data_IF_141717054135
#
_entry.id   IF_141717054135
#
_cell.length_a   1.000
_cell.length_b   1.000
_cell.length_c   1.000
_cell.angle_alpha   90.00
_cell.angle_beta   90.00
_cell.angle_gamma   90.00
#
_symmetry.space_group_name_H-M   'P 1'
#
loop_
_entity.id
_entity.type
_entity.pdbx_description
1 polymer ?
#
# COMPACT_ATOMS: atom_id res chain seq x y z
N UNK A 1 -5.23 -3.59 13.54
CA UNK A 1 -3.71 -3.13 12.70
C UNK A 1 -4.06 -2.64 11.41
N UNK A 2 -4.34 -1.31 10.97
CA UNK A 2 -4.17 -0.78 9.60
C UNK A 2 -2.86 -0.95 9.10
N UNK A 3 -2.63 -1.42 7.95
CA UNK A 3 -1.56 -0.96 7.15
C UNK A 3 -1.56 -0.46 5.71
N UNK A 4 -0.92 0.71 5.60
CA UNK A 4 -0.40 1.38 4.11
C UNK A 4 0.57 0.53 3.90
N UNK A 5 0.70 -0.26 2.48
CA UNK A 5 1.62 -0.75 2.09
C UNK A 5 1.79 -0.15 0.62
N UNK A 6 3.44 0.23 0.43
CA UNK A 6 3.48 1.00 -0.81
C UNK A 6 4.57 0.00 -1.46
N UNK A 7 3.54 0.05 -2.84
CA UNK A 7 3.80 -0.35 -3.53
C UNK A 7 3.82 -2.29 -3.87
N UNK A 8 3.00 -2.73 -2.87
CA UNK A 8 2.81 -4.36 -2.99
C UNK A 8 2.72 -4.81 -4.38
N UNK A 9 2.54 -4.49 -5.33
CA UNK A 9 3.04 -5.31 -6.77
C UNK A 9 3.98 -5.42 -7.14
N UNK A 10 5.09 -4.87 -6.61
CA UNK A 10 6.29 -4.30 -7.01
C UNK A 10 7.27 -4.46 -6.15
N UNK A 11 8.37 -5.29 -6.07
CA UNK A 11 8.65 -6.48 -7.41
C UNK A 11 7.63 -7.62 -6.56
N UNK A 12 7.42 -8.62 -7.28
CA UNK A 12 6.52 -9.58 -7.15
C UNK A 12 6.62 -10.40 -5.73
N UNK A 13 7.76 -10.11 -5.43
CA UNK A 13 7.85 -10.95 -4.11
C UNK A 13 7.20 -9.94 -2.60
N UNK A 14 7.31 -8.79 -2.91
CA UNK A 14 6.27 -7.87 -1.82
C UNK A 14 5.24 -8.27 -1.68
N UNK A 15 4.36 -9.25 -2.66
CA UNK A 15 3.01 -9.37 -2.10
C UNK A 15 3.17 -10.79 -0.88
N UNK A 16 4.20 -11.21 -0.39
CA UNK A 16 4.72 -12.23 0.26
C UNK A 16 4.54 -11.70 2.02
N UNK A 17 4.89 -10.02 2.06
CA UNK A 17 4.49 -9.40 2.86
C UNK A 17 3.61 -9.11 3.24
N UNK A 18 2.98 -8.63 2.46
CA UNK A 18 0.76 -7.97 2.86
C UNK A 18 0.59 -9.82 3.06
N UNK A 19 0.56 -10.57 2.31
CA UNK A 19 0.03 -12.14 3.22
C UNK A 19 0.09 -12.04 4.53
N UNK A 20 1.77 -12.29 4.67
CA UNK A 20 1.56 -12.05 6.31
C UNK A 20 1.55 -11.55 7.03
N UNK A 21 1.08 -10.50 6.52
CA UNK A 21 0.16 -9.36 7.26
C UNK A 21 -1.37 -9.74 7.63
N UNK A 22 -1.69 -10.08 6.82
CA UNK A 22 -3.18 -10.61 6.32
C UNK A 22 -3.41 -11.92 7.36
N UNK A 23 -2.55 -12.29 7.75
CA UNK A 23 -2.08 -13.72 8.15
C UNK A 23 -2.07 -13.75 9.73
N UNK A 24 -1.75 -12.52 10.15
CA UNK A 24 -1.98 -12.10 11.63
C UNK A 24 -2.72 -11.08 11.88
N UNK A 25 -3.97 -10.78 10.87
CA UNK A 25 -5.14 -10.02 11.06
C UNK A 25 -5.13 -8.72 10.82
N UNK A 26 -4.05 -8.83 9.96
CA UNK A 26 -4.06 -6.84 9.61
C UNK A 26 -5.22 -6.56 8.21
N UNK A 27 -5.60 -5.67 8.81
CA UNK A 27 -5.62 -4.83 7.55
C UNK A 27 -4.61 -4.13 6.37
N UNK A 28 -4.76 -4.31 5.03
CA UNK A 28 -3.65 -3.76 4.54
C UNK A 28 -4.37 -3.02 3.00
N UNK A 29 -4.07 -1.76 3.31
CA UNK A 29 -4.61 -0.91 1.79
C UNK A 29 -3.07 -0.35 1.17
N UNK A 30 -3.53 -1.04 0.04
CA UNK A 30 -2.28 -1.05 -1.03
C UNK A 30 -1.79 0.66 -1.48
N UNK A 31 -0.99 1.02 -1.65
CA UNK A 31 -0.51 1.91 -2.38
C UNK A 31 0.33 1.43 -3.80
N UNK A 32 -0.33 3.11 -4.49
CA UNK A 32 0.72 2.64 -5.93
C UNK A 32 0.37 3.28 -7.19
N UNK A 33 1.01 3.29 -8.53
CA UNK A 33 1.01 4.20 -9.47
C UNK A 33 -0.42 3.33 -10.44
N UNK A 34 -0.61 1.86 -10.35
CA UNK A 34 -1.27 1.34 -11.43
C UNK A 34 -2.71 1.83 -11.23
N UNK A 35 -3.77 2.11 -11.57
CA UNK A 35 -5.53 1.91 -11.71
C UNK A 35 -5.59 0.42 -10.83
N UNK A 36 -6.24 0.49 -9.46
CA UNK A 36 -6.90 -0.61 -9.17
C UNK A 36 -7.57 -2.08 -9.50
N UNK A 37 -8.22 -1.68 -11.06
CA UNK A 37 -8.43 -2.21 -11.90
C UNK A 37 -7.35 -3.16 -12.64
N UNK A 38 -6.33 -2.32 -12.79
CA UNK A 38 -5.05 -3.00 -13.57
C UNK A 38 -4.52 -3.96 -12.31
N UNK A 39 -4.70 -3.87 -11.40
CA UNK A 39 -3.68 -4.99 -10.33
C UNK A 39 -4.32 -6.32 -10.64
N UNK A 40 -3.21 -7.17 -10.81
CA UNK A 40 -3.23 -8.66 -10.95
C UNK A 40 -3.68 -8.82 -10.01
N UNK A 41 -4.96 -10.33 -10.07
CA UNK A 41 -5.79 -10.66 -9.19
C UNK A 41 -5.20 -11.34 -8.15
N UNK A 42 -4.00 -11.92 -7.93
CA UNK A 42 -3.66 -12.71 -7.16
C UNK A 42 -2.76 -11.40 -6.37
N UNK A 43 -2.72 -10.23 -6.37
CA UNK A 43 -2.46 -8.78 -5.59
C UNK A 43 -3.74 -8.83 -4.80
N UNK A 44 -4.85 -8.54 -5.85
CA UNK A 44 -5.55 -7.57 -5.29
C UNK A 44 -6.62 -8.25 -4.68
N UNK A 45 -6.56 -9.55 -4.54
CA UNK A 45 -6.97 -10.42 -3.62
C UNK A 45 -6.79 -10.48 -1.68
N UNK A 46 -5.82 -9.72 -1.59
CA UNK A 46 -4.92 -9.51 -0.77
C UNK A 46 -4.91 -8.47 0.02
N UNK A 47 -5.76 -7.63 -0.54
CA UNK A 47 -6.13 -6.09 0.15
C UNK A 47 -7.38 -5.66 0.18
N UNK A 48 -7.28 -4.79 1.39
CA UNK A 48 -8.97 -4.43 1.73
C UNK A 48 -9.46 -3.07 1.03
N UNK A 49 -8.26 -2.34 0.49
CA UNK A 49 -8.33 -1.17 -0.24
C UNK A 49 -6.75 -1.35 -1.11
N UNK A 50 -7.42 0.04 -1.97
CA UNK A 50 -6.13 0.17 -3.14
C UNK A 50 -6.15 1.98 -3.04
N UNK A 51 -5.20 2.65 -3.02
CA UNK A 51 -4.84 4.34 -3.06
C UNK A 51 -4.06 4.01 -4.32
N UNK A 52 -4.54 4.71 -5.48
CA UNK A 52 -3.63 5.05 -6.51
C UNK A 52 -3.06 6.42 -6.53
N UNK A 53 -1.66 6.81 -6.50
CA UNK A 53 -0.66 7.82 -6.68
C UNK A 53 0.04 7.64 -7.42
N UNK A 54 0.37 9.28 -8.04
CA UNK A 54 0.78 8.68 -9.36
C UNK A 54 2.44 8.41 -9.35
N UNK A 55 2.97 9.03 -8.12
CA UNK A 55 4.52 8.07 -8.29
C UNK A 55 4.28 8.19 -6.28
N UNK A 56 4.68 6.74 -5.81
CA UNK A 56 4.97 5.88 -5.12
C UNK A 56 6.13 6.97 -4.28
N UNK A 57 7.29 7.50 -4.79
CA UNK A 57 8.86 8.32 -4.51
C UNK A 57 8.53 9.62 -3.94
N UNK A 58 7.10 10.30 -4.52
CA UNK A 58 6.75 11.32 -4.23
C UNK A 58 6.25 11.32 -2.60
N UNK A 59 6.77 12.22 -1.98
CA UNK A 59 6.17 12.70 -0.59
C UNK A 59 4.59 13.20 -0.28
N UNK A 60 4.37 13.94 -1.29
CA UNK A 60 3.50 14.75 -1.11
C UNK A 60 1.98 14.21 -1.43
N UNK A 61 2.17 12.99 -3.26
CA UNK A 61 1.70 12.01 -3.14
C UNK A 61 1.20 10.93 -1.85
N UNK A 62 2.45 10.23 -1.50
CA UNK A 62 1.69 9.64 -0.19
C UNK A 62 1.02 9.87 1.05
N UNK A 63 1.47 11.54 0.98
CA UNK A 63 0.98 12.24 2.17
C UNK A 63 -0.74 12.19 1.92
N UNK A 64 -0.92 12.60 0.83
CA UNK A 64 -2.46 13.13 0.44
C UNK A 64 -2.82 11.86 0.40
N UNK A 65 -2.28 10.63 -0.10
CA UNK A 65 -2.87 9.08 -0.14
C UNK A 65 -3.18 8.73 1.36
N UNK A 66 -2.65 9.27 2.22
CA UNK A 66 -2.48 8.96 4.19
C UNK A 66 -3.97 9.58 4.32
N UNK A 67 -3.67 10.32 3.85
CA UNK A 67 -4.66 11.50 4.44
C UNK A 67 -6.36 11.62 3.75
N UNK A 68 -6.40 10.93 2.79
CA UNK A 68 -7.17 10.51 2.01
C UNK A 68 -7.89 8.74 2.59
N UNK A 69 -7.43 7.96 3.05
CA UNK A 69 -7.33 6.89 3.70
C UNK A 69 -7.95 6.90 5.46
N UNK A 70 -6.99 7.92 5.66
CA UNK A 70 -7.61 8.93 7.12
C UNK A 70 -8.70 9.05 7.58
N UNK A 71 -9.05 9.72 6.16
CA UNK A 71 -10.56 10.30 5.99
C UNK A 71 -11.65 9.28 6.72
N UNK A 72 -11.48 8.42 6.29
CA UNK A 72 -12.88 6.95 6.24
C UNK A 72 -11.94 5.94 7.60
N UNK A 73 -10.75 5.98 8.29
CA UNK A 73 -10.27 4.82 8.67
C UNK A 73 -9.21 5.36 9.29
N UNK A 74 -9.00 4.88 10.90
CA UNK A 74 -7.63 4.84 11.24
C UNK A 74 -6.32 4.56 10.74
N UNK A 75 -5.81 4.62 10.69
CA UNK A 75 -4.29 4.36 10.05
C UNK A 75 -3.06 3.81 11.16
N UNK A 76 -2.87 2.89 11.28
CA UNK A 76 -1.90 2.16 12.48
C UNK A 76 -0.32 2.81 11.86
N UNK A 77 -0.25 2.36 10.67
CA UNK A 77 1.64 2.00 9.96
C UNK A 77 1.14 2.77 8.32
N UNK A 78 2.37 3.51 8.13
CA UNK A 78 2.83 3.26 6.78
C UNK A 78 4.50 2.43 6.50
N UNK A 79 3.95 1.50 5.90
CA UNK A 79 5.53 0.25 5.74
C UNK A 79 5.79 0.32 4.19
N UNK A 80 7.03 0.24 4.05
CA UNK A 80 7.50 0.05 2.66
C UNK A 80 8.96 -1.29 3.20
N UNK A 81 9.30 -1.56 1.91
CA UNK A 81 10.23 -2.94 2.04
C UNK A 81 11.22 -2.73 0.66
N UNK A 82 11.25 -1.77 -0.33
CA UNK A 82 11.96 -1.50 -1.12
C UNK A 82 12.52 -0.30 -0.55
N UNK A 83 13.61 0.14 -0.38
CA UNK A 83 14.60 1.34 0.33
C UNK A 83 14.13 2.47 -0.60
N UNK A 84 13.72 2.58 -1.89
CA UNK A 84 13.48 3.79 -2.49
C UNK A 84 12.07 4.30 -2.29
N UNK A 85 11.55 3.78 -1.52
CA UNK A 85 10.40 4.20 -1.03
C UNK A 85 10.14 4.24 0.83
N UNK A 86 11.25 3.97 1.77
CA UNK A 86 11.35 4.59 2.54
C UNK A 86 11.53 6.00 2.75
N UNK A 87 12.17 6.47 2.50
CA UNK A 87 12.20 8.57 2.25
C UNK A 87 11.66 8.57 0.52
N UNK A 88 10.67 8.92 0.90
CA UNK A 88 9.71 9.61 -0.15
C UNK A 88 10.58 10.82 -0.18
N UNK A 89 11.29 11.36 -1.37
CA UNK A 89 11.58 12.75 -1.60
C UNK A 89 10.77 13.70 -2.04
#
# INVERSE_FOLDING_TARGET
>A
MHVLFVAPHFPDVQIRFVQALKQVGAKVTGLGEPAGHELPHHISQHLDGWEQVHNVTDEGALYDAVRRVQAREWVDRLEATSESHMLAA
#
